data_IF_220482912654
#
_entry.id   IF_220482912654
#
_cell.length_a   1.000
_cell.length_b   1.000
_cell.length_c   1.000
_cell.angle_alpha   90.00
_cell.angle_beta   90.00
_cell.angle_gamma   90.00
#
_symmetry.space_group_name_H-M   'P 1'
#
loop_
_entity.id
_entity.type
_entity.pdbx_description
1 polymer ?
#
# COMPACT_ATOMS: atom_id res chain seq x y z
N UNK A 1 41.60 -7.55 11.29
CA UNK A 1 40.74 -7.81 12.20
C UNK A 1 39.72 -6.51 11.15
N UNK A 2 38.46 -7.23 10.54
CA UNK A 2 37.02 -6.80 10.16
C UNK A 2 35.90 -5.89 11.47
N UNK A 3 36.08 -4.65 11.75
CA UNK A 3 35.59 -4.25 12.77
C UNK A 3 34.28 -4.32 12.18
N UNK A 4 32.98 -5.18 12.65
CA UNK A 4 31.67 -5.30 12.01
C UNK A 4 30.79 -4.23 12.55
N UNK A 5 30.77 -2.88 11.90
CA UNK A 5 29.94 -2.18 12.31
C UNK A 5 28.89 -2.66 12.47
N UNK A 6 28.19 -3.06 13.58
CA UNK A 6 26.71 -3.86 13.60
C UNK A 6 25.59 -2.08 13.90
N UNK A 7 24.93 -1.63 12.80
CA UNK A 7 23.59 -0.27 13.08
C UNK A 7 22.66 -0.75 14.55
N UNK A 8 23.08 0.41 15.00
CA UNK A 8 22.71 0.09 16.30
C UNK A 8 20.77 -0.30 16.30
N UNK A 9 20.61 -1.40 16.37
CA UNK A 9 19.10 -1.56 16.44
C UNK A 9 18.47 -0.76 17.00
N UNK A 10 16.96 -0.45 16.69
CA UNK A 10 15.98 0.16 16.67
C UNK A 10 15.51 -0.25 18.00
N UNK A 11 16.24 -0.28 19.61
CA UNK A 11 15.79 -1.13 21.17
C UNK A 11 15.18 0.40 21.36
N UNK A 12 13.98 -0.17 21.65
CA UNK A 12 13.38 0.73 22.97
C UNK A 12 13.84 0.80 24.18
N UNK A 13 14.02 1.70 24.92
CA UNK A 13 13.77 2.05 26.57
C UNK A 13 12.93 1.10 27.57
N UNK A 14 12.11 0.37 26.51
CA UNK A 14 10.42 -0.12 27.50
C UNK A 14 11.14 -1.79 27.04
N UNK A 15 12.03 -2.04 28.05
CA UNK A 15 11.38 -3.64 28.33
C UNK A 15 12.18 -4.03 29.90
N UNK A 16 11.49 -3.80 31.00
CA UNK A 16 11.88 -4.85 31.99
C UNK A 16 10.59 -4.87 32.34
N UNK A 17 10.61 -6.73 32.61
CA UNK A 17 9.66 -7.43 32.62
C UNK A 17 8.09 -7.53 33.71
N UNK A 18 7.38 -8.67 32.98
CA UNK A 18 6.22 -9.79 33.64
C UNK A 18 5.19 -9.07 33.62
N UNK A 19 3.67 -10.29 33.28
CA UNK A 19 3.61 -11.53 33.00
C UNK A 19 2.57 -11.85 32.98
N UNK A 20 1.96 -12.61 33.02
CA UNK A 20 0.50 -13.65 32.43
C UNK A 20 -0.18 -13.44 31.76
N UNK A 21 -0.63 -14.42 30.66
CA UNK A 21 -1.30 -15.45 30.67
C UNK A 21 -2.30 -15.28 30.95
N UNK A 22 -3.82 -15.47 29.81
CA UNK A 22 -4.57 -17.02 29.82
C UNK A 22 -5.41 -16.29 28.56
N UNK A 23 -5.94 -17.87 28.37
CA UNK A 23 -6.83 -18.44 26.80
C UNK A 23 -8.15 -18.48 27.39
N UNK A 24 -9.21 -18.25 26.54
CA UNK A 24 -10.54 -18.96 26.29
C UNK A 24 -11.09 -19.01 25.18
N UNK A 25 -10.84 -20.67 24.44
CA UNK A 25 -11.78 -21.13 23.28
C UNK A 25 -12.98 -21.12 23.53
N UNK A 26 -13.99 -20.60 22.58
CA UNK A 26 -15.23 -21.45 22.70
C UNK A 26 -15.74 -21.96 21.30
N UNK A 27 -16.12 -23.13 21.73
CA UNK A 27 -17.09 -24.78 20.41
C UNK A 27 -18.34 -23.47 20.80
N UNK A 28 -19.19 -23.70 19.66
CA UNK A 28 -20.54 -24.04 19.11
C UNK A 28 -20.83 -24.18 17.93
N UNK A 29 -21.71 -25.68 18.06
CA UNK A 29 -22.00 -27.13 16.91
C UNK A 29 -23.49 -26.83 17.12
N UNK A 30 -24.43 -27.18 16.18
CA UNK A 30 -25.84 -27.03 16.01
C UNK A 30 -26.87 -26.20 15.22
N UNK A 31 -27.38 -26.80 14.82
CA UNK A 31 -27.95 -27.32 14.02
C UNK A 31 -28.76 -28.06 12.60
N UNK A 32 -28.93 -28.80 12.07
CA UNK A 32 -29.73 -28.76 10.68
C UNK A 32 -31.49 -29.23 11.06
N UNK A 33 -32.39 -28.36 10.36
CA UNK A 33 -33.64 -29.21 9.91
C UNK A 33 -34.13 -28.26 8.56
N UNK A 34 -34.65 -28.89 7.89
CA UNK A 34 -35.40 -30.09 7.52
C UNK A 34 -36.42 -29.66 6.15
N UNK A 35 -36.12 -30.06 5.42
CA UNK A 35 -36.98 -30.34 4.12
C UNK A 35 -38.17 -30.86 4.47
N UNK A 36 -39.49 -29.78 4.04
CA UNK A 36 -40.73 -30.74 3.69
C UNK A 36 -41.74 -30.24 2.40
N UNK A 37 -41.60 -30.80 1.12
CA UNK A 37 -42.41 -31.20 -0.07
C UNK A 37 -44.11 -30.33 0.10
N UNK A 38 -44.77 -30.12 -0.83
CA UNK A 38 -46.30 -29.54 -0.81
C UNK A 38 -46.00 -29.02 -2.46
N UNK A 39 -46.76 -30.41 -2.39
CA UNK A 39 -47.36 -30.65 -3.92
C UNK A 39 -48.21 -29.19 -5.00
N UNK A 40 -47.98 -30.04 -6.48
CA UNK A 40 -48.95 -29.70 -7.50
C UNK A 40 -50.03 -28.49 -7.23
N UNK A 41 -50.47 -27.81 -8.14
CA UNK A 41 -51.73 -27.78 -8.83
C UNK A 41 -51.28 -27.53 -10.26
N UNK A 42 -51.92 -28.26 -11.43
CA UNK A 42 -51.65 -28.03 -12.95
C UNK A 42 -52.60 -26.82 -13.25
N UNK A 43 -52.74 -26.24 -14.00
CA UNK A 43 -53.78 -25.36 -14.94
C UNK A 43 -53.31 -25.67 -16.57
N UNK A 44 -54.18 -25.72 -17.08
CA UNK A 44 -54.11 -26.35 -18.35
C UNK A 44 -54.49 -25.30 -19.71
N UNK A 45 -53.06 -25.81 -20.75
CA UNK A 45 -53.35 -24.82 -21.79
C UNK A 45 -54.42 -24.87 -22.85
N UNK A 46 -55.13 -23.66 -22.99
CA UNK A 46 -55.95 -24.41 -24.48
C UNK A 46 -55.78 -22.96 -25.71
N UNK A 47 -55.66 -23.33 -26.74
CA UNK A 47 -55.26 -22.74 -27.89
C UNK A 47 -56.46 -22.12 -28.74
N UNK A 48 -56.08 -21.16 -29.81
CA UNK A 48 -56.57 -20.49 -31.28
C UNK A 48 -57.76 -19.78 -31.00
N UNK A 49 -57.94 -18.38 -30.93
CA UNK A 49 -59.02 -17.94 -32.12
C UNK A 49 -57.88 -17.07 -32.58
N UNK A 50 -57.83 -17.38 -34.20
CA UNK A 50 -56.83 -16.69 -35.24
C UNK A 50 -58.01 -15.22 -35.82
N UNK A 51 -57.20 -14.44 -36.54
CA UNK A 51 -58.01 -13.60 -37.46
C UNK A 51 -58.19 -12.05 -37.12
N UNK A 52 -57.52 -10.99 -37.51
CA UNK A 52 -57.54 -9.90 -38.54
C UNK A 52 -56.93 -9.27 -38.83
N UNK A 53 -56.55 -8.61 -39.94
CA UNK A 53 -55.45 -7.50 -40.00
C UNK A 53 -55.91 -5.98 -40.55
N UNK A 54 -55.01 -5.35 -40.31
CA UNK A 54 -55.02 -3.37 -40.37
C UNK A 54 -54.25 -3.64 -38.31
N UNK A 55 -53.75 -2.29 -38.71
CA UNK A 55 -53.28 -1.15 -39.46
C UNK A 55 -51.82 -0.74 -38.88
N UNK A 56 -50.67 -0.95 -40.05
CA UNK A 56 -49.59 -0.13 -39.77
C UNK A 56 -49.88 1.70 -39.85
N UNK A 57 -49.81 1.69 -38.90
CA UNK A 57 -49.50 3.55 -38.18
C UNK A 57 -47.64 3.64 -38.31
N UNK A 58 -47.53 4.06 -38.59
CA UNK A 58 -45.84 4.74 -39.00
C UNK A 58 -45.83 5.66 -37.45
N UNK A 59 -45.34 5.20 -36.83
CA UNK A 59 -44.61 6.08 -35.62
C UNK A 59 -43.22 6.69 -36.15
N UNK A 60 -42.78 6.80 -37.09
CA UNK A 60 -41.80 7.94 -37.65
C UNK A 60 -41.83 8.90 -36.22
N UNK A 61 -40.73 8.61 -34.87
CA UNK A 61 -40.61 9.42 -33.96
C UNK A 61 -39.90 9.13 -32.68
N UNK A 62 -39.00 7.64 -32.73
CA UNK A 62 -38.64 6.98 -31.61
C UNK A 62 -37.47 6.50 -31.83
N UNK A 63 -36.81 6.05 -32.83
CA UNK A 63 -35.40 5.35 -32.67
C UNK A 63 -34.38 6.42 -32.55
N UNK A 64 -33.98 7.46 -32.22
CA UNK A 64 -32.80 8.26 -31.95
C UNK A 64 -33.05 8.53 -30.40
N UNK A 65 -33.89 8.24 -29.55
CA UNK A 65 -34.08 8.18 -27.98
C UNK A 65 -34.24 6.60 -27.43
N UNK A 66 -33.35 5.77 -28.35
CA UNK A 66 -33.35 4.67 -27.06
C UNK A 66 -31.70 3.99 -27.52
N UNK A 67 -30.90 4.61 -28.27
CA UNK A 67 -29.30 4.22 -28.22
C UNK A 67 -28.42 4.98 -27.92
N UNK A 68 -28.96 6.00 -27.35
CA UNK A 68 -28.16 7.41 -26.82
C UNK A 68 -28.46 7.13 -24.78
N UNK A 69 -28.85 6.08 -24.68
CA UNK A 69 -28.75 6.14 -23.26
C UNK A 69 -27.48 4.52 -23.03
N UNK A 70 -27.49 3.57 -23.91
CA UNK A 70 -26.22 2.48 -24.12
C UNK A 70 -25.12 3.18 -23.97
N UNK A 71 -25.01 4.09 -24.73
CA UNK A 71 -23.50 5.07 -24.73
C UNK A 71 -23.38 5.80 -23.46
N UNK A 72 -24.22 6.21 -23.08
CA UNK A 72 -23.79 6.53 -21.74
C UNK A 72 -23.87 6.00 -20.50
N UNK A 73 -24.36 4.82 -20.46
CA UNK A 73 -24.25 3.30 -19.43
C UNK A 73 -22.41 3.37 -19.34
N UNK A 74 -22.06 2.87 -20.82
CA UNK A 74 -20.54 2.25 -20.87
C UNK A 74 -19.82 3.76 -20.56
N UNK A 75 -20.00 4.86 -20.44
CA UNK A 75 -19.17 6.47 -20.05
C UNK A 75 -19.41 6.56 -18.62
N UNK A 76 -20.65 5.88 -17.61
CA UNK A 76 -20.78 5.91 -16.32
C UNK A 76 -20.21 4.65 -15.88
N UNK A 77 -19.65 3.00 -16.85
CA UNK A 77 -19.00 2.27 -16.04
C UNK A 77 -17.69 2.21 -16.20
N UNK A 78 -17.23 3.06 -17.24
CA UNK A 78 -15.71 3.19 -17.22
C UNK A 78 -14.91 4.07 -15.85
N UNK A 79 -15.48 4.93 -14.94
CA UNK A 79 -15.08 5.17 -13.94
C UNK A 79 -15.73 4.80 -12.85
N UNK A 80 -15.53 3.36 -12.28
CA UNK A 80 -14.99 2.40 -11.85
C UNK A 80 -14.06 1.70 -11.58
N UNK A 81 -13.09 2.14 -11.95
CA UNK A 81 -11.87 1.69 -12.11
C UNK A 81 -11.33 2.03 -10.48
N UNK A 82 -11.38 1.11 -9.27
CA UNK A 82 -10.54 1.07 -7.98
C UNK A 82 -9.22 1.44 -8.64
N UNK A 83 -8.63 2.87 -8.57
CA UNK A 83 -7.50 2.95 -8.40
C UNK A 83 -6.55 2.04 -7.91
N UNK A 84 -5.85 0.96 -7.94
CA UNK A 84 -4.85 -0.04 -7.62
C UNK A 84 -3.88 1.10 -6.79
N UNK A 85 -3.77 0.79 -5.34
CA UNK A 85 -2.54 1.69 -4.68
C UNK A 85 -1.16 1.66 -5.62
N UNK A 86 -1.20 2.34 -6.18
CA UNK A 86 0.44 2.23 -6.88
C UNK A 86 1.36 2.56 -5.80
N UNK A 87 2.69 1.85 -6.09
CA UNK A 87 3.36 1.77 -4.79
C UNK A 87 4.19 3.25 -4.92
N UNK A 88 4.54 4.15 -4.07
CA UNK A 88 4.89 5.73 -4.77
C UNK A 88 6.18 5.16 -5.39
N UNK A 89 6.40 5.38 -6.52
CA UNK A 89 7.69 5.10 -7.00
C UNK A 89 8.91 6.61 -6.56
N UNK A 90 9.88 6.88 -6.57
CA UNK A 90 10.79 8.04 -6.08
C UNK A 90 12.05 7.42 -6.50
N UNK A 91 12.65 8.85 -7.23
CA UNK A 91 13.51 8.59 -7.95
C UNK A 91 15.42 8.52 -6.92
N UNK A 92 16.01 8.22 -7.39
CA UNK A 92 17.58 8.75 -6.77
C UNK A 92 17.92 10.02 -7.28
N UNK A 93 18.00 11.13 -6.19
CA UNK A 93 18.42 12.30 -6.52
C UNK A 93 17.00 13.00 -5.55
N UNK A 94 15.90 12.30 -6.02
CA UNK A 94 14.65 13.16 -5.88
C UNK A 94 14.61 13.27 -4.22
N UNK A 95 13.22 14.00 -3.46
CA UNK A 95 13.04 14.46 -2.19
C UNK A 95 11.61 13.97 -2.46
N UNK A 96 10.36 13.31 -1.56
CA UNK A 96 9.68 13.10 -1.34
C UNK A 96 8.71 13.28 -0.05
N UNK A 97 8.00 14.07 -0.46
CA UNK A 97 6.82 14.60 0.94
C UNK A 97 5.62 13.54 0.92
N UNK A 98 5.22 13.18 2.39
CA UNK A 98 4.08 12.31 2.36
C UNK A 98 4.02 12.54 4.06
N UNK A 99 2.62 11.69 4.39
CA UNK A 99 2.17 12.30 5.98
C UNK A 99 1.61 10.45 6.36
N UNK A 100 2.21 10.44 7.52
CA UNK A 100 1.55 9.16 8.10
C UNK A 100 0.31 9.84 8.75
N UNK A 101 -0.87 8.58 8.02
CA UNK A 101 -2.25 9.23 8.67
C UNK A 101 -2.79 8.10 9.51
N UNK A 102 -4.38 8.36 9.59
CA UNK A 102 -4.99 7.15 10.52
C UNK A 102 -5.64 5.81 9.91
N UNK A 103 -5.64 6.52 8.33
CA UNK A 103 -6.09 5.33 7.13
C UNK A 103 -5.26 4.53 6.53
N UNK A 104 -3.72 4.87 7.12
CA UNK A 104 -2.91 4.24 6.50
C UNK A 104 -2.66 2.90 7.12
N UNK A 105 -2.03 1.75 6.07
CA UNK A 105 -1.82 0.59 6.60
C UNK A 105 -0.55 0.30 7.88
N UNK A 106 -1.17 -0.54 8.79
CA UNK A 106 -0.52 -0.71 10.22
C UNK A 106 0.73 -1.95 10.23
N UNK A 107 1.67 -1.58 10.60
CA UNK A 107 2.43 -2.71 10.84
C UNK A 107 1.79 -4.01 11.96
N UNK A 108 2.09 -5.63 11.29
CA UNK A 108 1.16 -6.08 12.60
C UNK A 108 2.12 -6.60 13.52
N UNK A 109 2.99 -6.02 13.64
CA UNK A 109 4.21 -6.72 14.70
C UNK A 109 3.87 -5.58 16.02
N UNK A 110 3.79 -4.33 15.22
CA UNK A 110 4.08 -3.25 16.65
C UNK A 110 2.43 -2.05 16.22
N UNK A 111 1.72 -2.20 15.49
CA UNK A 111 0.54 -0.83 14.88
C UNK A 111 0.90 0.02 14.49
N UNK A 112 2.33 0.33 13.74
CA UNK A 112 2.94 1.67 13.48
C UNK A 112 2.00 1.98 12.12
N UNK A 113 1.77 2.81 11.86
CA UNK A 113 1.40 3.23 10.51
C UNK A 113 2.70 3.32 9.46
N UNK A 114 2.63 2.88 8.16
CA UNK A 114 3.68 2.85 7.26
C UNK A 114 3.11 3.30 5.86
N UNK A 115 4.23 4.08 5.34
CA UNK A 115 4.19 3.94 3.63
C UNK A 115 5.50 3.52 3.49
N UNK A 116 4.76 2.70 1.91
CA UNK A 116 5.74 1.98 1.17
C UNK A 116 6.38 2.82 0.03
N UNK A 117 7.90 2.81 -0.72
CA UNK A 117 8.34 3.52 -1.99
C UNK A 117 9.16 2.67 -2.53
N UNK A 118 8.83 2.86 -3.26
CA UNK A 118 10.12 1.88 -4.63
C UNK A 118 10.92 3.12 -5.27
N UNK A 119 12.59 2.42 -5.51
CA UNK A 119 13.32 3.12 -6.52
C UNK A 119 14.10 2.27 -6.79
N UNK A 120 14.36 2.25 -8.30
CA UNK A 120 15.81 1.73 -9.63
C UNK A 120 16.96 1.97 -8.65
N UNK A 121 17.85 1.03 -8.25
CA UNK A 121 19.18 1.22 -8.01
C UNK A 121 19.84 0.23 -9.03
N UNK A 122 21.48 0.74 -9.14
CA UNK A 122 22.02 -0.43 -9.63
C UNK A 122 23.54 -0.48 -9.01
N UNK A 123 23.68 -1.98 -9.25
CA UNK A 123 25.03 -2.82 -8.31
C UNK A 123 26.03 -1.27 -8.28
N UNK A 124 26.72 -1.20 -7.40
CA UNK A 124 27.92 -0.79 -7.07
C UNK A 124 27.83 1.16 -6.66
N UNK A 125 26.12 1.67 -6.99
CA UNK A 125 25.75 2.89 -6.11
C UNK A 125 25.69 2.89 -5.07
N UNK A 126 26.77 3.88 -4.46
CA UNK A 126 27.14 4.63 -3.28
C UNK A 126 25.42 5.79 -3.16
N UNK A 127 24.56 5.63 -2.48
CA UNK A 127 23.47 6.25 -1.99
C UNK A 127 23.10 6.47 -0.20
N UNK A 128 22.57 7.78 -0.16
CA UNK A 128 22.13 8.32 1.27
C UNK A 128 20.50 8.39 0.85
N UNK A 129 19.44 7.28 1.93
CA UNK A 129 18.34 7.81 2.08
C UNK A 129 17.87 8.18 3.53
N UNK A 130 16.99 9.04 3.38
CA UNK A 130 17.13 9.95 4.86
C UNK A 130 15.59 10.09 5.02
N UNK A 131 15.37 9.82 6.04
CA UNK A 131 14.04 9.98 6.43
C UNK A 131 13.76 11.44 7.57
N UNK A 132 13.02 12.19 7.43
CA UNK A 132 12.97 13.47 8.65
C UNK A 132 11.74 13.57 8.97
N UNK A 133 11.01 13.75 9.90
CA UNK A 133 9.62 14.06 10.81
C UNK A 133 9.66 15.18 11.91
N UNK A 134 9.05 15.92 12.15
CA UNK A 134 9.49 17.10 13.00
C UNK A 134 7.76 16.62 14.00
N UNK A 135 6.82 15.63 13.72
CA UNK A 135 5.75 15.16 14.43
C UNK A 135 5.74 13.75 14.47
N UNK A 136 6.56 13.28 14.29
CA UNK A 136 7.11 11.42 15.01
C UNK A 136 8.41 10.95 14.85
N UNK A 137 8.90 10.11 15.92
CA UNK A 137 10.19 9.48 15.94
C UNK A 137 9.84 8.68 14.65
N UNK A 138 10.88 9.00 13.91
CA UNK A 138 10.84 8.06 12.38
C UNK A 138 11.45 6.73 12.63
N UNK A 139 11.01 5.56 11.58
CA UNK A 139 11.93 4.64 11.28
C UNK A 139 12.09 4.12 9.88
N UNK A 140 13.21 3.94 9.39
CA UNK A 140 13.44 4.11 7.87
C UNK A 140 13.79 2.32 7.52
N UNK A 141 13.04 1.97 7.03
CA UNK A 141 13.69 0.72 6.33
C UNK A 141 13.94 0.48 4.93
N UNK A 142 15.29 -0.12 4.14
CA UNK A 142 15.99 -0.61 3.16
C UNK A 142 15.40 -1.94 2.89
N UNK A 143 14.48 -2.47 1.69
CA UNK A 143 14.41 -3.59 1.95
C UNK A 143 14.93 -4.33 0.20
N UNK A 144 14.94 -5.43 0.10
CA UNK A 144 15.10 -5.85 -1.38
C UNK A 144 13.91 -6.20 -1.99
N UNK A 145 14.16 -6.75 -3.34
CA UNK A 145 13.35 -6.91 -4.51
C UNK A 145 11.93 -7.80 -3.76
N UNK A 146 12.19 -8.64 -2.79
CA UNK A 146 11.60 -9.97 -2.43
C UNK A 146 10.97 -9.35 -1.10
N UNK A 147 11.54 -8.22 -0.18
CA UNK A 147 11.41 -7.70 0.58
C UNK A 147 11.70 -8.12 2.43
N UNK A 148 12.63 -8.10 1.84
CA UNK A 148 13.78 -8.79 2.75
C UNK A 148 14.71 -7.72 3.03
N UNK A 149 14.71 -7.21 4.60
CA UNK A 149 15.58 -5.84 5.38
C UNK A 149 16.94 -6.08 4.87
N UNK A 150 17.47 -5.05 4.31
CA UNK A 150 19.05 -5.06 3.99
C UNK A 150 19.70 -4.29 5.29
N UNK A 151 18.68 -3.07 5.50
CA UNK A 151 19.21 -2.00 6.25
C UNK A 151 18.19 -1.09 6.95
N UNK A 152 18.32 -1.10 8.19
CA UNK A 152 17.01 0.32 9.00
C UNK A 152 18.25 0.91 9.50
N UNK A 153 17.12 2.61 9.78
CA UNK A 153 17.86 3.49 10.92
C UNK A 153 16.87 4.31 11.14
N UNK A 154 16.91 4.47 12.47
CA UNK A 154 16.10 5.44 13.51
C UNK A 154 16.30 7.05 13.67
N UNK A 155 15.21 8.12 13.49
CA UNK A 155 15.31 9.56 14.08
C UNK A 155 14.48 10.13 14.77
N UNK A 156 14.38 10.93 15.50
CA UNK A 156 13.71 11.68 16.40
C UNK A 156 13.28 13.09 15.94
N UNK A 157 12.08 13.08 16.56
CA UNK A 157 11.67 14.46 15.89
C UNK A 157 11.96 15.54 16.22
N UNK A 158 13.30 15.68 17.66
CA UNK A 158 13.80 16.36 17.80
C UNK A 158 14.77 17.07 16.78
N UNK A 159 14.59 16.63 15.47
CA UNK A 159 15.41 17.07 14.63
C UNK A 159 16.83 16.19 14.00
N UNK A 160 16.98 14.93 14.89
CA UNK A 160 17.97 13.57 14.15
C UNK A 160 17.00 12.92 12.95
N UNK A 161 17.61 13.18 11.63
CA UNK A 161 16.99 12.47 10.86
C UNK A 161 17.31 11.02 10.69
N UNK A 162 16.35 9.76 10.47
CA UNK A 162 17.02 8.82 10.15
C UNK A 162 17.67 8.55 8.59
N UNK A 163 19.01 8.09 9.18
CA UNK A 163 19.82 7.49 7.52
C UNK A 163 20.32 6.72 7.32
N UNK A 164 20.18 6.04 5.96
CA UNK A 164 20.85 4.84 5.17
C UNK A 164 21.67 5.50 4.69
N UNK A 165 23.01 4.84 4.62
CA UNK A 165 24.18 5.17 4.11
C UNK A 165 24.77 3.71 3.20
N UNK A 166 24.59 3.26 1.92
CA UNK A 166 24.84 1.71 1.82
C UNK A 166 25.36 2.01 -0.14
N UNK A 167 26.28 0.81 -0.38
CA UNK A 167 26.41 0.70 -1.68
C UNK A 167 25.57 -0.27 -2.42
N UNK A 168 24.73 0.01 -3.11
CA UNK A 168 23.73 -1.24 -3.44
C UNK A 168 24.57 -2.69 -4.27
N UNK A 169 24.10 -3.78 -3.97
CA UNK A 169 24.91 -4.85 -4.07
C UNK A 169 24.41 -5.14 -5.54
N UNK A 170 23.03 -4.51 -5.94
CA UNK A 170 22.70 -5.47 -7.63
C UNK A 170 21.94 -4.43 -8.05
N UNK A 171 21.78 -4.51 -9.22
CA UNK A 171 20.94 -3.59 -10.05
C UNK A 171 19.39 -4.28 -9.94
N UNK A 172 18.55 -3.76 -9.86
CA UNK A 172 17.57 -3.63 -9.54
C UNK A 172 16.19 -3.04 -9.06
N UNK A 173 14.84 -3.15 -8.53
CA UNK A 173 14.31 -2.38 -7.76
C UNK A 173 14.47 -2.77 -5.97
N UNK A 174 14.46 -2.04 -5.54
CA UNK A 174 14.29 -1.70 -4.08
C UNK A 174 13.30 -0.80 -3.03
N UNK A 175 13.05 -1.39 -2.10
CA UNK A 175 11.94 -1.01 -1.17
C UNK A 175 12.47 -0.33 -0.28
N UNK A 176 11.50 0.81 -0.07
CA UNK A 176 11.51 1.64 1.11
C UNK A 176 10.43 1.96 2.05
N UNK A 177 10.77 1.56 3.33
CA UNK A 177 8.93 1.59 4.30
C UNK A 177 9.54 2.53 5.59
N UNK A 178 8.75 3.82 5.40
CA UNK A 178 8.64 4.57 6.39
C UNK A 178 7.87 4.45 6.62
N UNK A 179 7.83 4.56 8.34
CA UNK A 179 6.76 4.01 10.06
C UNK A 179 6.99 5.10 10.78
N UNK A 180 6.24 5.52 11.97
CA UNK A 180 6.69 5.62 13.22
C UNK A 180 7.34 4.51 13.84
N UNK A 181 8.39 5.25 15.07
CA UNK A 181 8.80 3.90 15.84
C UNK A 181 7.35 3.53 16.73
N UNK A 182 6.70 4.37 16.96
CA UNK A 182 5.60 4.11 17.96
C UNK A 182 4.05 3.89 16.85
N UNK A 183 3.20 3.14 17.45
CA UNK A 183 1.69 2.88 16.71
C UNK A 183 0.96 4.40 17.11
N UNK A 184 1.48 5.17 17.80
CA UNK A 184 0.39 6.68 17.49
C UNK A 184 0.98 7.88 17.09
N UNK A 185 2.44 7.44 16.24
CA UNK A 185 2.78 8.71 14.80
C UNK A 185 2.54 8.95 13.83
N UNK A 186 2.10 10.18 13.72
CA UNK A 186 1.08 11.03 13.12
C UNK A 186 2.04 12.01 12.15
N UNK A 187 2.00 12.29 11.21
CA UNK A 187 1.77 13.86 10.48
C UNK A 187 2.80 13.44 9.29
N UNK A 188 3.31 14.77 9.05
CA UNK A 188 3.94 15.02 7.80
C UNK A 188 5.64 14.35 8.05
N UNK A 189 5.82 13.65 6.88
CA UNK A 189 7.54 13.66 6.70
C UNK A 189 7.96 14.42 5.61
N UNK A 190 9.52 14.09 4.94
CA UNK A 190 10.20 13.92 3.71
C UNK A 190 11.06 13.07 3.93
N UNK A 191 10.93 12.34 2.82
CA UNK A 191 11.90 10.89 2.42
C UNK A 191 12.77 11.41 1.30
N UNK A 192 14.01 11.34 1.11
CA UNK A 192 14.93 12.07 0.60
C UNK A 192 15.88 10.64 -0.22
N UNK A 193 16.26 10.62 -1.35
CA UNK A 193 17.57 9.72 -1.70
C UNK A 193 18.36 10.53 -2.56
N UNK A 194 20.02 10.10 -2.33
CA UNK A 194 21.46 10.97 -2.86
C UNK A 194 22.24 10.28 -3.10
N UNK A 195 22.52 10.16 -4.19
CA UNK A 195 23.68 9.57 -4.25
C UNK A 195 24.99 10.15 -3.70
N UNK A 196 25.86 9.09 -3.13
CA UNK A 196 26.72 9.95 -2.26
C UNK A 196 28.20 9.47 -2.96
N UNK A 197 28.48 11.07 -3.88
CA UNK A 197 29.44 11.33 -4.48
C UNK A 197 30.91 10.71 -4.08
N UNK A 198 31.61 10.09 -3.96
CA UNK A 198 33.13 10.01 -3.75
C UNK A 198 34.40 11.32 -3.78
N UNK A 199 33.61 11.75 -4.66
CA UNK A 199 34.73 13.10 -5.01
C UNK A 199 34.32 14.20 -4.21
N UNK A 200 34.28 13.82 -3.31
CA UNK A 200 34.91 15.33 -2.14
C UNK A 200 35.66 15.28 -1.36
N UNK A 201 36.63 14.36 -1.82
CA UNK A 201 37.87 14.01 -0.82
C UNK A 201 39.08 14.06 -1.47
N UNK A 202 39.31 14.82 -2.80
CA UNK A 202 40.45 14.99 -3.83
C UNK A 202 40.86 16.98 -4.06
N UNK A 203 40.10 17.66 -3.24
CA UNK A 203 40.23 19.21 -3.16
C UNK A 203 40.73 19.83 -2.04
N UNK A 204 41.94 19.12 -1.84
CA UNK A 204 42.71 19.31 -0.52
C UNK A 204 43.80 19.16 -0.43
N UNK A 205 44.96 19.17 -1.38
CA UNK A 205 46.13 18.97 -1.20
C UNK A 205 47.11 19.43 -2.30
N UNK A 206 47.30 20.87 -1.78
CA UNK A 206 48.07 21.36 -3.19
C UNK A 206 48.85 22.28 -1.85
N UNK A 207 50.23 22.39 -1.95
CA UNK A 207 50.83 23.64 -1.22
C UNK A 207 52.06 22.61 -0.38
#
# INVERSE_FOLDING_TARGET
>A
MRETITPWPCQDRASTLTGSREAVTWCGRGTRLGDRWHSAWSRPYNPLKAGFIQQTRAETGGLMMRIQYIIQALILLGLLLPSLPAQSSIGIGQTQRGSLTDTDKRLKSDGSPYDWYQFRGRSGQRISVELSSKSFDGHLVLMDRDGTEIMSSCGTREGRPARIKITLPYTGIYHIRVNSLYKEGRGPYTLKIKLVDSASRAKGEVG
#
